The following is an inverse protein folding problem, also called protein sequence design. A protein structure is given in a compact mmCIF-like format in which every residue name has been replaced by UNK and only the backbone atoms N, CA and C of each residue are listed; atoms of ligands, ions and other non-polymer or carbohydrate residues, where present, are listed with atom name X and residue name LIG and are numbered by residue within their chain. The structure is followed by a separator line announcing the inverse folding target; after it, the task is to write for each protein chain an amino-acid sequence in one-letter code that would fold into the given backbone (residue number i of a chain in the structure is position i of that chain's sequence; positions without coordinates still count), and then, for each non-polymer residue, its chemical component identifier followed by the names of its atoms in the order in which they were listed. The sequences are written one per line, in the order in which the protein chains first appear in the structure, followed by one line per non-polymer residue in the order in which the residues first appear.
data_IF_578053181519
#
_entry.id   IF_578053181519
#
_cell.length_a   1.000
_cell.length_b   1.000
_cell.length_c   1.000
_cell.angle_alpha   90.00
_cell.angle_beta   90.00
_cell.angle_gamma   90.00
#
_symmetry.space_group_name_H-M   'P 1'
#
loop_
_entity.id
_entity.type
_entity.pdbx_description
1 polymer ?
#
# COMPACT_ATOMS: atom_id res chain seq x y z
N UNK A 1 -1.13 26.22 7.14
CA UNK A 1 -0.66 25.07 6.63
C UNK A 1 -0.60 23.52 6.96
N UNK A 2 0.74 23.91 7.69
CA UNK A 2 1.33 22.31 8.36
C UNK A 2 0.25 21.80 9.43
N UNK A 3 -0.68 22.70 10.14
CA UNK A 3 -1.56 21.85 10.81
C UNK A 3 -3.02 20.95 10.34
N UNK A 4 -2.95 21.31 8.84
CA UNK A 4 -3.78 20.82 8.10
C UNK A 4 -3.80 19.67 7.65
N UNK A 5 -2.20 19.46 7.77
CA UNK A 5 -1.46 18.20 6.97
C UNK A 5 -0.75 17.65 8.60
N UNK A 6 -1.69 17.75 9.85
CA UNK A 6 -1.23 17.06 11.25
C UNK A 6 0.20 17.42 11.70
N UNK A 7 0.95 18.76 11.15
CA UNK A 7 2.02 18.87 11.74
C UNK A 7 1.84 19.45 12.54
N UNK A 8 2.26 19.47 14.24
CA UNK A 8 2.68 19.76 15.16
C UNK A 8 3.49 21.16 15.28
N UNK A 9 3.47 22.07 16.29
CA UNK A 9 4.74 22.97 16.51
C UNK A 9 5.95 21.69 16.76
N UNK A 10 7.03 22.59 16.70
CA UNK A 10 8.29 21.77 17.35
C UNK A 10 8.80 22.28 18.69
N UNK A 11 8.38 23.44 18.84
CA UNK A 11 8.36 24.82 20.17
C UNK A 11 6.89 25.26 20.07
N UNK A 12 6.20 25.52 21.61
CA UNK A 12 5.67 26.27 21.45
C UNK A 12 5.80 27.37 22.84
N UNK A 13 6.81 27.50 23.31
CA UNK A 13 7.30 28.87 23.86
C UNK A 13 8.04 29.80 23.00
N UNK A 14 6.85 30.70 23.13
CA UNK A 14 6.38 31.99 22.45
C UNK A 14 7.98 32.92 22.27
N UNK A 15 8.78 32.92 23.32
CA UNK A 15 10.07 33.79 23.90
C UNK A 15 11.38 32.88 23.37
N UNK A 16 11.18 31.53 23.05
CA UNK A 16 12.42 31.00 22.63
C UNK A 16 13.25 31.33 21.44
N UNK A 17 14.14 31.24 21.15
CA UNK A 17 15.16 31.45 20.06
C UNK A 17 13.99 30.90 19.14
N UNK A 18 13.73 31.25 17.61
CA UNK A 18 13.22 30.70 16.99
C UNK A 18 14.46 29.89 15.93
N UNK A 19 13.02 28.97 16.05
CA UNK A 19 13.69 27.62 14.82
C UNK A 19 13.48 27.77 13.41
N UNK A 20 13.18 28.80 13.03
CA UNK A 20 13.23 29.14 11.79
C UNK A 20 11.86 28.03 10.59
N UNK A 21 11.11 27.85 11.06
CA UNK A 21 10.22 27.08 10.56
C UNK A 21 8.57 27.90 10.81
N UNK A 22 7.90 27.62 9.98
CA UNK A 22 7.05 28.24 9.55
C UNK A 22 5.29 27.79 10.60
N UNK A 23 6.16 26.59 11.15
CA UNK A 23 5.24 25.69 12.15
C UNK A 23 5.78 26.33 13.67
N UNK A 24 5.76 27.61 13.99
CA UNK A 24 6.79 27.89 15.28
C UNK A 24 5.36 29.02 16.39
N UNK A 25 5.45 29.07 17.23
CA UNK A 25 4.42 30.56 17.75
C UNK A 25 5.96 31.00 18.29
N UNK A 26 6.28 32.10 17.59
CA UNK A 26 7.33 33.25 17.83
C UNK A 26 6.98 34.93 17.42
N UNK A 27 7.68 35.17 18.16
CA UNK A 27 7.68 36.85 18.31
C UNK A 27 8.35 37.56 17.30
N UNK A 28 8.85 36.60 16.41
CA UNK A 28 9.57 37.22 15.39
C UNK A 28 9.17 35.99 14.15
N UNK A 29 7.96 36.61 13.41
CA UNK A 29 7.19 36.23 12.17
C UNK A 29 8.33 36.20 10.92
N UNK A 30 9.72 37.08 10.73
CA UNK A 30 9.95 37.27 10.11
C UNK A 30 11.08 36.01 9.20
N UNK A 31 11.23 35.05 10.50
CA UNK A 31 12.46 34.46 10.13
C UNK A 31 11.50 32.95 9.67
N UNK A 32 10.36 32.78 9.96
CA UNK A 32 9.16 31.91 10.16
C UNK A 32 8.75 31.85 8.80
N UNK A 33 8.54 32.27 7.89
CA UNK A 33 7.62 32.57 6.67
C UNK A 33 7.91 31.35 5.79
N UNK A 34 8.76 30.13 5.96
CA UNK A 34 8.76 29.60 5.27
C UNK A 34 9.10 27.85 6.08
N UNK A 35 8.50 26.65 5.13
CA UNK A 35 9.15 25.66 6.12
C UNK A 35 10.52 25.28 6.01
N UNK A 36 10.84 24.51 7.27
CA UNK A 36 12.25 23.78 7.42
C UNK A 36 12.57 22.69 6.88
N UNK A 37 13.75 22.15 7.24
CA UNK A 37 14.03 20.60 6.61
C UNK A 37 12.96 19.58 7.33
N UNK A 38 12.74 20.06 8.82
CA UNK A 38 12.05 19.12 9.37
C UNK A 38 10.56 18.74 8.91
N UNK A 39 10.22 20.11 9.02
CA UNK A 39 8.69 20.32 8.25
C UNK A 39 8.79 18.94 7.10
N UNK A 40 9.34 19.21 5.66
CA UNK A 40 9.71 18.44 5.10
C UNK A 40 9.76 16.83 5.18
N UNK A 41 10.30 16.58 6.13
CA UNK A 41 10.88 14.82 6.58
C UNK A 41 9.55 14.25 7.47
N UNK A 42 8.59 15.60 8.20
CA UNK A 42 7.67 14.73 9.25
C UNK A 42 6.71 14.45 7.68
N UNK A 43 6.35 15.47 7.06
CA UNK A 43 5.37 15.12 6.21
C UNK A 43 6.14 13.67 5.40
N UNK A 44 6.79 13.83 4.76
CA UNK A 44 7.51 12.53 3.58
C UNK A 44 7.01 11.29 5.00
N UNK A 45 7.13 11.65 6.17
CA UNK A 45 7.13 10.25 7.64
C UNK A 45 5.49 9.84 7.76
N UNK A 46 4.88 11.07 7.60
CA UNK A 46 3.67 10.66 7.31
C UNK A 46 2.44 10.15 6.21
N UNK A 47 3.12 10.80 4.86
CA UNK A 47 2.57 10.66 3.54
C UNK A 47 3.40 9.77 3.00
N UNK A 48 4.52 9.38 2.98
CA UNK A 48 5.25 8.28 2.12
C UNK A 48 4.31 7.09 2.18
N UNK A 49 3.80 6.15 1.74
CA UNK A 49 3.42 5.34 1.28
C UNK A 49 4.65 5.09 0.22
N UNK A 50 5.72 4.40 0.74
CA UNK A 50 6.45 3.43 -0.36
C UNK A 50 6.18 1.95 -0.15
N UNK A 51 5.30 1.36 -0.66
CA UNK A 51 5.37 -0.32 -0.30
C UNK A 51 4.29 -0.75 -1.55
N UNK A 52 4.95 -0.96 -2.40
CA UNK A 52 5.01 -1.87 -3.34
C UNK A 52 4.87 -3.16 -3.69
N UNK A 53 5.24 -4.01 -2.16
CA UNK A 53 5.58 -5.03 -2.42
C UNK A 53 4.35 -5.64 -1.60
N UNK A 54 3.99 -6.29 -3.37
CA UNK A 54 2.87 -7.41 -2.91
C UNK A 54 3.87 -8.84 -3.20
N UNK A 55 3.69 -9.44 -1.62
CA UNK A 55 4.40 -10.66 -1.50
C UNK A 55 3.94 -11.77 -2.61
N UNK A 56 3.67 -11.90 -3.77
CA UNK A 56 3.12 -13.32 -4.58
C UNK A 56 3.98 -14.20 -3.90
N UNK A 57 3.46 -15.23 -3.40
CA UNK A 57 3.86 -16.63 -2.87
C UNK A 57 4.18 -17.48 -4.19
N UNK A 58 5.53 -18.02 -4.37
CA UNK A 58 5.50 -18.80 -5.59
C UNK A 58 4.91 -20.16 -5.24
N UNK A 59 4.12 -20.27 -5.79
CA UNK A 59 3.38 -22.23 -6.10
C UNK A 59 5.20 -22.75 -6.19
N UNK A 60 5.41 -24.08 -6.16
CA UNK A 60 5.90 -25.00 -6.14
C UNK A 60 5.96 -24.99 -8.30
N UNK A 61 6.65 -24.97 -8.83
CA UNK A 61 6.54 -25.31 -10.54
C UNK A 61 6.07 -26.61 -11.00
N UNK A 62 4.92 -26.47 -11.01
CA UNK A 62 4.23 -27.97 -11.88
C UNK A 62 5.49 -28.61 -12.63
N UNK A 63 5.43 -29.58 -12.76
CA UNK A 63 6.43 -30.41 -13.82
C UNK A 63 5.64 -30.43 -14.71
N UNK A 64 5.75 -30.46 -16.02
CA UNK A 64 5.25 -30.23 -17.84
C UNK A 64 4.65 -31.86 -17.53
N UNK A 65 3.43 -32.13 -17.38
CA UNK A 65 2.85 -32.73 -18.28
C UNK A 65 2.02 -32.17 -19.37
N UNK A 66 2.25 -32.39 -20.86
CA UNK A 66 0.92 -31.85 -21.95
C UNK A 66 -0.20 -31.97 -21.56
N UNK A 67 -0.92 -30.96 -20.92
CA UNK A 67 -2.15 -30.33 -20.92
C UNK A 67 -2.28 -28.72 -19.93
N UNK A 68 -2.56 -27.51 -20.67
CA UNK A 68 -2.87 -26.79 -19.42
C UNK A 68 -3.34 -27.19 -18.39
N UNK A 69 -2.74 -27.12 -17.22
CA UNK A 69 -3.52 -27.03 -15.87
C UNK A 69 -5.00 -26.89 -15.56
N UNK A 70 -5.99 -27.65 -15.99
CA UNK A 70 -7.12 -27.47 -15.24
C UNK A 70 -7.14 -26.82 -13.55
N UNK A 71 -8.18 -26.64 -13.48
CA UNK A 71 -7.96 -26.30 -12.17
C UNK A 71 -7.47 -26.84 -10.97
N UNK A 72 -7.26 -27.89 -11.06
CA UNK A 72 -7.15 -29.27 -10.58
C UNK A 72 -6.05 -28.81 -9.19
N UNK A 73 -5.51 -27.85 -9.42
CA UNK A 73 -4.10 -27.25 -8.41
C UNK A 73 -4.69 -26.42 -7.17
N UNK A 74 -5.54 -25.40 -7.64
CA UNK A 74 -6.29 -24.58 -6.46
C UNK A 74 -6.91 -24.60 -5.82
N UNK A 75 -7.76 -25.79 -5.44
CA UNK A 75 -8.63 -26.29 -4.89
C UNK A 75 -9.86 -26.12 -5.75
N UNK A 76 -11.18 -25.78 -4.96
CA UNK A 76 -12.29 -25.94 -5.57
C UNK A 76 -12.77 -24.73 -6.26
N UNK A 77 -13.27 -24.54 -7.20
CA UNK A 77 -13.76 -22.98 -7.93
C UNK A 77 -14.98 -22.84 -6.67
N UNK A 78 -15.37 -21.87 -5.75
CA UNK A 78 -16.14 -20.99 -5.49
C UNK A 78 -16.90 -20.28 -6.09
N UNK A 79 -16.50 -19.42 -6.90
CA UNK A 79 -17.31 -18.41 -7.45
C UNK A 79 -16.42 -18.08 -9.16
N UNK A 80 -17.40 -17.73 -9.55
CA UNK A 80 -16.64 -17.26 -11.06
C UNK A 80 -17.59 -16.68 -12.36
N UNK A 81 -16.84 -15.68 -13.14
CA UNK A 81 -17.96 -15.56 -14.37
C UNK A 81 -16.78 -15.08 -15.30
N UNK A 82 -16.95 -16.16 -16.49
CA UNK A 82 -16.21 -16.02 -18.05
C UNK A 82 -16.17 -14.70 -18.39
N UNK A 83 -17.14 -13.72 -18.22
CA UNK A 83 -17.14 -12.89 -18.88
C UNK A 83 -16.79 -11.47 -17.97
N UNK A 84 -16.62 -11.98 -17.05
CA UNK A 84 -15.95 -10.76 -16.48
C UNK A 84 -13.95 -11.35 -15.99
N UNK A 85 -14.02 -12.42 -16.38
CA UNK A 85 -12.70 -13.08 -15.97
C UNK A 85 -12.07 -13.57 -14.50
N UNK A 86 -12.98 -13.01 -13.83
CA UNK A 86 -12.49 -13.54 -11.83
C UNK A 86 -13.29 -14.75 -11.83
N UNK A 87 -12.10 -15.32 -11.32
CA UNK A 87 -12.56 -16.49 -10.72
C UNK A 87 -11.93 -17.20 -9.15
N UNK A 88 -12.58 -17.52 -8.57
CA UNK A 88 -12.14 -18.17 -6.92
C UNK A 88 -11.79 -18.98 -6.49
N UNK A 89 -10.96 -19.62 -6.04
CA UNK A 89 -10.90 -20.95 -5.80
C UNK A 89 -10.65 -21.34 -4.18
N UNK A 90 -10.94 -22.17 -3.83
CA UNK A 90 -10.94 -22.62 -2.59
C UNK A 90 -10.17 -24.14 -1.95
N UNK A 91 -8.69 -23.65 -1.52
CA UNK A 91 -8.04 -25.33 -1.29
C UNK A 91 -8.54 -25.46 0.52
N UNK A 92 -8.98 -26.91 0.79
CA UNK A 92 -8.86 -26.71 2.39
C UNK A 92 -7.74 -27.80 2.85
N UNK A 93 -6.47 -27.41 3.67
CA UNK A 93 -5.68 -27.61 3.93
C UNK A 93 -5.66 -28.80 5.70
N UNK A 94 -7.03 -28.86 6.09
CA UNK A 94 -7.25 -29.02 7.28
C UNK A 94 -6.93 -27.93 8.45
N UNK A 95 -7.09 -28.68 9.56
CA UNK A 95 -7.50 -27.97 10.90
C UNK A 95 -8.49 -26.64 10.64
N UNK A 96 -9.01 -26.39 10.09
CA UNK A 96 -9.37 -25.24 9.75
C UNK A 96 -8.87 -23.52 8.90
N UNK A 97 -7.65 -24.77 8.15
CA UNK A 97 -7.05 -23.81 7.26
C UNK A 97 -7.31 -23.62 6.07
N UNK A 98 -7.23 -22.55 5.32
CA UNK A 98 -7.67 -23.04 4.06
C UNK A 98 -6.81 -21.54 3.12
N UNK A 99 -6.62 -22.09 1.73
CA UNK A 99 -5.90 -21.06 0.74
C UNK A 99 -6.88 -20.83 -0.01
N UNK A 100 -7.09 -18.81 -0.48
CA UNK A 100 -7.91 -18.64 -1.14
C UNK A 100 -7.32 -17.44 -2.47
N UNK A 101 -7.49 -18.65 -3.55
CA UNK A 101 -6.39 -18.53 -4.78
C UNK A 101 -7.73 -17.17 -6.07
N UNK A 102 -7.95 -16.14 -5.77
CA UNK A 102 -8.38 -15.33 -7.02
C UNK A 102 -7.63 -15.13 -8.42
N UNK A 103 -7.83 -15.45 -9.17
CA UNK A 103 -7.49 -15.13 -10.60
C UNK A 103 -8.27 -14.26 -11.06
N UNK A 104 -7.78 -13.16 -11.74
CA UNK A 104 -8.33 -12.28 -12.65
C UNK A 104 -7.85 -12.72 -13.98
N UNK A 105 -8.92 -12.70 -15.35
CA UNK A 105 -8.19 -12.58 -16.68
C UNK A 105 -8.86 -11.45 -17.43
N UNK A 106 -8.07 -11.15 -18.26
CA UNK A 106 -8.98 -10.48 -19.18
C UNK A 106 -8.56 -11.25 -20.99
N UNK A 107 -9.48 -11.24 -21.57
CA UNK A 107 -9.16 -11.38 -23.09
C UNK A 107 -8.89 -10.13 -24.04
N UNK A 108 -7.58 -10.34 -24.36
CA UNK A 108 -7.25 -9.35 -25.06
C UNK A 108 -7.48 -9.34 -26.80
N UNK A 109 -8.62 -8.22 -27.17
CA UNK A 109 -8.75 -8.49 -28.65
C UNK A 109 -7.69 -8.50 -29.14
N UNK A 110 -7.26 -9.37 -29.83
CA UNK A 110 -6.45 -9.30 -31.34
C UNK A 110 -7.35 -8.97 -32.38
N UNK A 111 -7.09 -7.80 -32.76
CA UNK A 111 -7.55 -6.61 -33.87
C UNK A 111 -6.70 -7.38 -35.19
#
# INVERSE_FOLDING_TARGET
MGHALGLDHQDEDFDNASLGTCLEYTNRPKSNQTPNRRDYRDLKAMYAEADETTTVSQLPAARSTERAPAADGWGDLVSGSVHSGERIFVADLGNGRRIITMVLSSEGSEG
#
